data_IF_496160285079
#
_entry.id   IF_496160285079
#
_cell.length_a   1.000
_cell.length_b   1.000
_cell.length_c   1.000
_cell.angle_alpha   90.00
_cell.angle_beta   90.00
_cell.angle_gamma   90.00
#
_symmetry.space_group_name_H-M   'P 1'
#
loop_
_entity.id
_entity.type
_entity.pdbx_description
1 polymer ?
#
# COMPACT_ATOMS: atom_id res chain seq x y z
N UNK A 1 -13.98 12.66 2.55
CA UNK A 1 -12.96 12.43 2.70
C UNK A 1 -12.29 12.21 1.55
N UNK A 2 -11.01 13.42 1.81
CA UNK A 2 -10.21 13.45 0.41
C UNK A 2 -9.07 13.11 0.96
N UNK A 3 -8.44 12.10 0.32
CA UNK A 3 -6.84 11.56 0.69
C UNK A 3 -6.32 11.53 -0.59
N UNK A 4 -4.95 12.11 -0.31
CA UNK A 4 -4.04 11.88 -1.37
C UNK A 4 -3.10 11.02 -1.38
N UNK A 5 -3.39 10.31 -2.15
CA UNK A 5 -2.14 8.96 -2.75
C UNK A 5 -0.82 9.20 -3.62
N UNK A 6 0.36 8.28 -2.55
CA UNK A 6 1.80 8.29 -3.00
C UNK A 6 1.72 7.16 -3.70
N UNK A 7 2.90 6.99 -4.81
CA UNK A 7 2.92 5.84 -4.82
C UNK A 7 4.42 5.60 -5.76
N UNK A 8 4.95 4.23 -4.81
CA UNK A 8 6.90 4.39 -4.99
C UNK A 8 6.87 3.16 -5.51
N UNK A 9 6.83 2.57 -6.90
CA UNK A 9 7.49 1.26 -7.72
C UNK A 9 8.98 1.19 -7.94
N UNK A 10 9.50 0.31 -6.79
CA UNK A 10 10.69 -0.03 -7.17
C UNK A 10 10.79 -1.39 -7.34
N UNK A 11 11.96 -1.84 -7.94
CA UNK A 11 12.36 -2.84 -7.92
C UNK A 11 12.12 -4.57 -6.80
N UNK A 12 12.62 -3.99 -6.03
CA UNK A 12 12.44 -4.83 -4.55
C UNK A 12 11.04 -4.36 -3.99
N UNK A 13 11.15 -3.89 -3.73
CA UNK A 13 9.26 -3.25 -2.52
C UNK A 13 8.82 -2.45 -3.48
N UNK A 14 7.28 -1.89 -2.97
CA UNK A 14 6.51 -1.31 -3.49
C UNK A 14 6.25 -0.76 -2.23
N UNK A 15 5.92 1.06 -2.57
CA UNK A 15 4.90 1.55 -1.31
C UNK A 15 4.54 2.79 -1.68
N UNK A 16 3.00 2.42 -0.73
CA UNK A 16 1.79 3.30 -0.81
C UNK A 16 1.78 3.82 0.09
N UNK A 17 1.56 4.95 0.08
CA UNK A 17 1.42 6.26 1.25
C UNK A 17 -0.21 6.82 1.08
N UNK A 18 -0.74 7.50 1.91
CA UNK A 18 -2.07 8.20 1.95
C UNK A 18 -2.11 9.27 3.15
N UNK A 19 -2.27 10.16 2.77
CA UNK A 19 -2.41 11.52 3.90
C UNK A 19 -3.90 12.22 3.44
N UNK A 20 -4.01 13.18 3.92
CA UNK A 20 -5.41 13.93 4.47
C UNK A 20 -5.00 15.62 3.52
N UNK A 21 -5.65 16.22 3.98
CA UNK A 21 -5.17 17.92 3.50
C UNK A 21 -4.56 18.41 3.91
N UNK A 22 -3.95 17.90 5.43
CA UNK A 22 -3.40 18.52 6.46
C UNK A 22 -2.10 18.06 6.31
N UNK A 23 -1.74 17.21 5.48
CA UNK A 23 -0.39 16.17 5.24
C UNK A 23 -0.44 15.22 6.05
N UNK A 24 -1.54 15.06 6.91
CA UNK A 24 -1.47 13.91 7.65
C UNK A 24 -1.82 12.69 7.41
N UNK A 25 -0.37 11.58 7.21
CA UNK A 25 -0.52 10.16 7.38
C UNK A 25 -1.81 9.58 7.88
N UNK A 26 -2.46 8.80 6.67
CA UNK A 26 -3.55 8.18 7.34
C UNK A 26 -3.19 6.62 7.11
N UNK A 27 -2.10 6.23 5.75
CA UNK A 27 -1.96 4.98 5.66
C UNK A 27 -0.31 5.01 4.91
N UNK A 28 0.41 4.14 5.44
CA UNK A 28 1.96 3.82 4.58
C UNK A 28 2.44 2.79 4.97
N UNK A 29 2.40 1.79 3.68
CA UNK A 29 3.21 0.56 4.02
C UNK A 29 4.11 0.03 2.68
N UNK A 30 5.10 -0.59 3.02
CA UNK A 30 5.88 -1.31 1.57
C UNK A 30 5.50 -2.84 1.60
N UNK A 31 5.49 -3.59 0.50
CA UNK A 31 5.00 -4.52 0.07
C UNK A 31 6.50 -4.81 -0.94
N UNK A 32 7.03 -6.16 -1.00
CA UNK A 32 8.03 -6.56 -1.54
C UNK A 32 7.11 -6.87 -2.70
N UNK A 33 8.32 -6.88 -3.44
CA UNK A 33 8.13 -7.28 -4.82
C UNK A 33 8.35 -8.84 -5.19
N UNK A 34 7.03 -9.35 -4.59
CA UNK A 34 6.74 -10.91 -4.66
C UNK A 34 6.24 -10.70 -5.97
N UNK A 35 5.99 -11.27 -7.17
CA UNK A 35 4.75 -11.46 -8.46
C UNK A 35 3.84 -12.53 -8.13
N UNK A 36 4.23 -13.85 -7.48
CA UNK A 36 3.89 -14.66 -6.82
C UNK A 36 2.12 -13.95 -5.64
N UNK A 37 3.26 -13.39 -5.43
CA UNK A 37 2.45 -12.81 -3.97
C UNK A 37 1.05 -11.81 -4.21
N UNK A 38 1.85 -10.71 -5.27
CA UNK A 38 0.73 -10.17 -5.82
C UNK A 38 -0.37 -10.47 -6.89
N UNK A 39 -0.19 -11.63 -7.39
CA UNK A 39 -0.97 -12.19 -8.21
C UNK A 39 -1.87 -12.97 -7.39
N UNK A 40 -1.69 -13.33 -5.92
CA UNK A 40 -2.99 -14.08 -5.41
C UNK A 40 -3.59 -12.89 -5.16
N UNK A 41 -3.09 -11.80 -4.53
CA UNK A 41 -4.22 -10.88 -3.77
C UNK A 41 -5.00 -10.39 -4.68
N UNK A 42 -5.54 -10.84 -6.19
CA UNK A 42 -6.76 -10.60 -6.79
C UNK A 42 -7.78 -10.92 -6.50
N UNK A 43 -7.97 -10.88 -5.52
CA UNK A 43 -9.51 -10.98 -5.02
C UNK A 43 -10.04 -9.28 -5.05
N UNK A 44 -11.26 -9.49 -5.33
CA UNK A 44 -11.43 -7.31 -5.52
C UNK A 44 -12.07 -7.04 -4.25
N UNK A 45 -11.46 -7.62 -3.22
CA UNK A 45 -12.23 -6.77 -1.97
C UNK A 45 -11.11 -7.81 -0.66
N UNK A 46 -9.22 -8.07 -0.90
CA UNK A 46 -8.98 -8.91 -0.34
C UNK A 46 -8.30 -7.59 0.86
N UNK A 47 -9.26 -7.23 1.64
CA UNK A 47 -8.61 -6.66 3.44
C UNK A 47 -7.71 -7.67 3.86
N UNK A 48 -6.90 -7.58 4.18
CA UNK A 48 -5.69 -8.01 4.93
C UNK A 48 -4.33 -7.55 5.25
N UNK A 49 -4.38 -6.68 5.74
CA UNK A 49 -3.02 -5.96 5.96
C UNK A 49 -2.90 -6.26 7.27
N UNK A 50 -2.00 -7.30 7.67
CA UNK A 50 -1.75 -7.45 8.59
C UNK A 50 -0.36 -6.67 9.02
N UNK A 51 -0.48 -5.65 10.42
CA UNK A 51 0.53 -4.82 10.72
C UNK A 51 1.74 -4.90 11.15
N UNK A 52 2.89 -4.44 10.30
CA UNK A 52 4.31 -4.63 10.62
C UNK A 52 4.12 -4.27 11.73
N UNK A 53 5.41 -4.92 12.93
CA UNK A 53 5.61 -4.70 13.91
C UNK A 53 6.75 -4.22 14.16
#
# INVERSE_FOLDING_TARGET
MQAFIGIDIAKQAHWACAIDRDAKVMFSMAVENDPPAIASNRTPYATNFKKAA
#
